data_IF_532231732153
#
_entry.id   IF_532231732153
#
_cell.length_a   1.000
_cell.length_b   1.000
_cell.length_c   1.000
_cell.angle_alpha   90.00
_cell.angle_beta   90.00
_cell.angle_gamma   90.00
#
_symmetry.space_group_name_H-M   'P 1'
#
loop_
_entity.id
_entity.type
_entity.pdbx_description
1 polymer ?
#
# COMPACT_ATOMS: atom_id res chain seq x y z
N UNK A 1 32.54 3.92 -81.98
CA UNK A 1 32.16 4.88 -81.48
C UNK A 1 31.14 4.73 -80.57
N UNK A 2 30.85 5.41 -78.92
CA UNK A 2 29.68 5.45 -78.36
C UNK A 2 28.55 4.42 -78.07
N UNK A 3 28.62 2.98 -78.40
CA UNK A 3 27.59 2.40 -77.11
C UNK A 3 28.35 2.19 -75.97
N UNK A 4 29.54 1.72 -75.87
CA UNK A 4 30.09 0.96 -74.52
C UNK A 4 30.44 2.45 -73.77
N UNK A 5 30.66 3.54 -73.90
CA UNK A 5 30.60 4.51 -72.77
C UNK A 5 29.54 4.73 -72.26
N UNK A 6 28.33 4.88 -73.08
CA UNK A 6 26.92 4.94 -73.05
C UNK A 6 26.85 4.21 -71.97
N UNK A 7 27.15 2.44 -71.93
CA UNK A 7 26.74 1.76 -70.42
C UNK A 7 26.90 1.44 -69.46
N UNK A 8 28.40 2.08 -69.11
CA UNK A 8 29.03 2.87 -68.58
C UNK A 8 28.48 3.90 -67.59
N UNK A 9 28.30 4.55 -68.01
CA UNK A 9 27.65 6.14 -67.97
C UNK A 9 26.06 5.81 -67.31
N UNK A 10 25.60 4.94 -68.21
CA UNK A 10 24.26 4.25 -67.60
C UNK A 10 24.18 3.51 -65.96
N UNK A 11 25.42 3.13 -66.60
CA UNK A 11 25.79 1.75 -64.76
C UNK A 11 25.97 3.11 -63.70
N UNK A 12 27.00 3.93 -64.05
CA UNK A 12 26.97 4.90 -63.30
C UNK A 12 25.87 6.01 -62.63
N UNK A 13 25.23 6.30 -63.33
CA UNK A 13 23.98 6.77 -63.01
C UNK A 13 22.80 5.93 -62.53
N UNK A 14 22.67 4.69 -63.00
CA UNK A 14 22.03 3.92 -62.49
C UNK A 14 22.44 3.77 -60.88
N UNK A 15 23.76 3.25 -60.69
CA UNK A 15 24.43 3.20 -59.09
C UNK A 15 24.02 4.58 -58.07
N UNK A 16 23.70 5.70 -58.87
CA UNK A 16 23.70 6.67 -57.80
C UNK A 16 22.15 7.42 -57.89
N UNK A 17 21.47 6.53 -58.84
CA UNK A 17 19.87 7.20 -58.85
C UNK A 17 18.71 5.82 -58.07
N UNK A 18 19.78 4.77 -57.32
CA UNK A 18 19.27 3.79 -56.62
C UNK A 18 19.35 4.50 -54.97
N UNK A 19 19.31 5.65 -54.12
CA UNK A 19 19.69 6.11 -52.82
C UNK A 19 18.69 7.12 -52.90
N UNK A 20 17.47 7.61 -53.69
CA UNK A 20 16.61 8.57 -53.88
C UNK A 20 15.25 8.12 -53.80
N UNK A 21 14.97 7.28 -53.38
CA UNK A 21 12.97 7.42 -53.02
C UNK A 21 12.39 6.29 -52.21
N UNK A 22 11.95 6.77 -50.95
CA UNK A 22 10.82 6.35 -49.93
C UNK A 22 11.64 4.71 -49.69
N UNK A 23 12.42 5.07 -48.13
CA UNK A 23 11.19 4.08 -46.68
C UNK A 23 11.79 4.53 -45.49
N UNK A 24 11.37 5.07 -44.99
CA UNK A 24 11.48 5.30 -43.18
C UNK A 24 13.15 4.79 -42.71
N UNK A 25 13.44 5.68 -42.12
CA UNK A 25 14.37 6.04 -40.97
C UNK A 25 13.64 4.50 -40.69
N UNK A 26 14.85 3.56 -40.58
CA UNK A 26 14.16 2.10 -40.00
C UNK A 26 15.12 2.08 -38.97
N UNK A 27 14.02 3.27 -37.85
CA UNK A 27 14.53 3.34 -36.43
C UNK A 27 14.87 1.88 -35.52
N UNK A 28 16.12 2.46 -35.42
CA UNK A 28 16.93 1.22 -34.18
C UNK A 28 16.06 0.88 -33.47
N UNK A 29 16.42 -1.08 -33.54
CA UNK A 29 15.02 -1.29 -32.25
C UNK A 29 14.95 -0.21 -31.06
N UNK A 30 16.32 0.02 -30.64
CA UNK A 30 16.09 1.11 -29.57
C UNK A 30 15.05 2.50 -30.05
N UNK A 31 15.60 3.26 -31.08
CA UNK A 31 14.48 4.16 -31.42
C UNK A 31 12.78 3.71 -31.43
N UNK A 32 12.72 2.70 -31.85
CA UNK A 32 11.52 2.12 -32.19
C UNK A 32 10.93 1.95 -30.70
N UNK A 33 12.06 1.94 -29.69
CA UNK A 33 11.43 1.28 -28.16
C UNK A 33 11.39 2.40 -27.74
N UNK A 34 12.21 3.56 -27.79
CA UNK A 34 11.90 4.77 -27.09
C UNK A 34 11.05 5.52 -27.63
N UNK A 35 10.35 5.62 -28.89
CA UNK A 35 9.30 5.82 -29.48
C UNK A 35 8.08 5.77 -29.06
N UNK A 36 7.89 3.94 -28.83
CA UNK A 36 6.67 3.26 -28.19
C UNK A 36 6.79 4.17 -26.42
N UNK A 37 7.84 4.15 -25.86
CA UNK A 37 7.61 3.98 -24.29
C UNK A 37 7.40 5.60 -24.41
N UNK A 38 7.99 6.80 -25.38
CA UNK A 38 7.34 8.13 -25.43
C UNK A 38 5.84 8.35 -25.87
N UNK A 39 5.28 6.91 -26.54
CA UNK A 39 3.49 7.17 -26.84
C UNK A 39 3.36 6.99 -25.61
N UNK A 40 3.43 5.71 -24.75
CA UNK A 40 2.94 5.26 -23.96
C UNK A 40 2.77 6.33 -22.67
N UNK A 41 3.55 6.90 -22.42
CA UNK A 41 4.09 7.56 -21.47
C UNK A 41 3.33 8.92 -21.76
N UNK A 42 2.84 9.35 -22.76
CA UNK A 42 2.17 10.52 -23.57
C UNK A 42 0.60 10.14 -23.34
N UNK A 43 -0.36 8.47 -23.70
CA UNK A 43 -1.05 8.32 -23.49
C UNK A 43 -1.54 8.24 -21.75
N UNK A 44 -0.15 7.62 -21.13
CA UNK A 44 -0.40 7.73 -19.14
C UNK A 44 -0.53 9.19 -18.58
N UNK A 45 0.03 10.50 -19.17
CA UNK A 45 0.28 11.50 -18.82
C UNK A 45 -1.36 12.74 -19.15
N UNK A 46 -1.74 11.93 -20.91
CA UNK A 46 -3.23 12.45 -20.59
C UNK A 46 -4.36 11.93 -19.77
N UNK A 47 -4.77 10.41 -19.45
CA UNK A 47 -4.94 9.65 -18.65
C UNK A 47 -4.89 10.32 -17.21
N UNK A 48 -3.64 10.28 -16.53
CA UNK A 48 -3.89 11.02 -15.45
C UNK A 48 -3.78 12.79 -15.31
N UNK A 49 -4.03 13.16 -16.57
CA UNK A 49 -4.55 14.57 -16.18
C UNK A 49 -5.94 14.80 -16.22
N UNK A 50 -6.86 13.75 -17.21
CA UNK A 50 -7.83 13.43 -16.77
C UNK A 50 -8.85 13.07 -15.61
N UNK A 51 -7.83 12.38 -15.38
CA UNK A 51 -8.57 11.88 -13.82
C UNK A 51 -8.06 13.00 -12.80
N UNK A 52 -7.22 13.67 -12.66
CA UNK A 52 -6.67 15.08 -12.00
C UNK A 52 -7.52 16.12 -12.35
N UNK A 53 -8.29 16.66 -13.08
CA UNK A 53 -9.66 17.67 -13.53
C UNK A 53 -10.79 16.67 -13.54
N UNK A 54 -11.08 15.43 -13.01
CA UNK A 54 -12.47 14.70 -12.39
C UNK A 54 -12.48 14.77 -11.05
N UNK A 55 -11.24 14.67 -10.70
CA UNK A 55 -10.82 14.76 -8.97
C UNK A 55 -11.03 16.09 -8.88
N UNK A 56 -10.35 17.00 -9.78
CA UNK A 56 -11.29 18.44 -8.85
C UNK A 56 -11.98 18.93 -9.37
N UNK A 57 -13.24 18.54 -10.03
CA UNK A 57 -14.37 18.92 -10.61
C UNK A 57 -15.26 17.75 -9.35
N UNK A 58 -14.92 16.90 -9.13
CA UNK A 58 -15.51 16.15 -7.67
C UNK A 58 -15.83 16.61 -6.06
N UNK A 59 -14.42 17.59 -5.94
CA UNK A 59 -14.24 18.15 -4.66
C UNK A 59 -14.38 19.76 -5.37
N UNK A 60 -14.63 20.06 -5.65
CA UNK A 60 -15.61 21.42 -6.14
C UNK A 60 -17.08 21.34 -5.93
N UNK A 61 -17.27 20.27 -6.48
CA UNK A 61 -18.84 19.69 -6.09
C UNK A 61 -19.44 19.37 -4.99
N UNK A 62 -18.42 18.88 -4.15
CA UNK A 62 -18.51 18.42 -2.83
C UNK A 62 -18.23 19.36 -1.45
N UNK A 63 -18.33 20.37 -2.35
CA UNK A 63 -17.34 21.65 -1.57
C UNK A 63 -18.73 22.85 -1.23
N UNK A 64 -20.07 22.72 -1.36
CA UNK A 64 -20.86 23.49 -0.79
C UNK A 64 -21.55 22.58 0.33
N UNK A 65 -21.34 22.57 1.31
CA UNK A 65 -22.25 22.45 2.88
C UNK A 65 -22.05 22.68 3.64
N UNK A 66 -21.64 24.08 3.96
CA UNK A 66 -21.49 24.87 5.23
C UNK A 66 -21.78 26.09 5.29
N UNK A 67 -23.01 26.55 5.20
CA UNK A 67 -23.73 28.25 5.95
C UNK A 67 -24.92 27.79 6.61
N UNK A 68 -25.10 28.22 7.78
CA UNK A 68 -26.45 27.54 8.61
C UNK A 68 -28.03 27.78 8.30
N UNK A 69 -28.46 26.99 8.74
CA UNK A 69 -29.53 27.20 9.82
C UNK A 69 -30.78 25.96 10.51
N UNK A 70 -30.64 26.37 11.64
CA UNK A 70 -31.86 25.85 12.34
C UNK A 70 -33.23 25.38 11.54
N UNK A 71 -33.66 24.35 11.92
CA UNK A 71 -35.03 23.73 12.34
C UNK A 71 -35.36 21.94 12.46
N UNK A 72 -36.21 21.99 13.09
CA UNK A 72 -36.81 19.74 13.43
C UNK A 72 -38.46 20.19 12.79
N UNK A 73 -38.58 19.35 12.82
CA UNK A 73 -39.10 18.06 11.96
C UNK A 73 -40.17 17.82 11.12
N UNK A 74 -41.72 17.29 10.79
CA UNK A 74 -42.01 16.17 11.28
C UNK A 74 -41.62 15.16 10.54
N UNK A 75 -42.27 13.53 11.21
CA UNK A 75 -42.98 12.43 10.85
C UNK A 75 -43.40 12.05 9.41
N UNK A 76 -43.51 10.52 9.76
CA UNK A 76 -43.63 9.33 8.78
C UNK A 76 -43.51 8.58 7.64
N UNK A 77 -42.91 7.66 7.29
CA UNK A 77 -43.71 6.29 6.96
C UNK A 77 -42.87 5.19 6.71
N UNK A 78 -43.17 3.82 6.87
CA UNK A 78 -42.03 2.70 6.57
C UNK A 78 -41.80 2.44 4.76
N UNK A 79 -40.95 2.21 4.66
CA UNK A 79 -40.22 1.02 3.74
C UNK A 79 -39.70 -0.60 3.85
N UNK A 80 -39.55 -1.22 3.97
CA UNK A 80 -38.88 -2.70 3.69
C UNK A 80 -38.65 -2.75 2.44
N UNK A 81 -37.25 -2.85 2.42
CA UNK A 81 -36.86 -3.14 1.36
C UNK A 81 -35.13 -4.14 1.63
N UNK A 82 -35.19 -5.72 1.68
CA UNK A 82 -33.99 -6.13 1.58
C UNK A 82 -33.06 -5.93 0.19
N UNK A 83 -32.26 -5.66 0.10
CA UNK A 83 -31.70 -6.38 -1.32
C UNK A 83 -29.80 -6.58 -0.85
N UNK A 84 -29.54 -7.51 -1.26
CA UNK A 84 -28.21 -7.66 -1.11
C UNK A 84 -27.75 -7.22 -2.25
N UNK A 85 -26.73 -6.70 -2.04
CA UNK A 85 -25.75 -6.21 -3.11
C UNK A 85 -24.04 -6.59 -2.59
N UNK A 86 -24.03 -7.62 -2.94
CA UNK A 86 -22.06 -7.81 -3.16
C UNK A 86 -21.81 -7.03 -4.33
N UNK A 87 -20.77 -5.63 -3.64
CA UNK A 87 -20.03 -5.39 -4.29
C UNK A 87 -18.76 -5.35 -3.90
N UNK A 88 -17.73 -6.01 -4.00
CA UNK A 88 -15.93 -5.78 -4.16
C UNK A 88 -15.78 -4.31 -4.00
N UNK A 89 -15.46 -4.14 -2.70
CA UNK A 89 -14.64 -2.55 -2.81
C UNK A 89 -12.97 -2.69 -3.02
N UNK A 90 -12.15 -2.42 -4.59
CA UNK A 90 -10.94 -2.77 -4.81
C UNK A 90 -10.20 -1.65 -3.97
N UNK A 91 -9.35 -2.00 -3.32
CA UNK A 91 -8.43 -1.84 -2.34
C UNK A 91 -7.82 -0.48 -2.85
N UNK A 92 -7.91 0.74 -2.30
CA UNK A 92 -6.72 1.73 -3.36
C UNK A 92 -5.62 2.50 -2.74
N UNK A 93 -4.78 1.96 -3.64
CA UNK A 93 -3.68 2.24 -3.63
C UNK A 93 -3.12 3.52 -3.02
N UNK A 94 -1.85 3.47 -1.98
CA UNK A 94 -1.59 4.90 -1.42
C UNK A 94 -1.56 6.32 -2.30
N UNK A 95 -2.03 7.01 -1.89
CA UNK A 95 -1.53 8.47 -2.28
C UNK A 95 -2.26 9.78 -1.13
N UNK A 96 -1.33 9.78 -0.31
CA UNK A 96 -1.68 11.12 0.46
C UNK A 96 -2.99 11.75 1.00
N UNK A 97 -2.87 11.85 2.37
CA UNK A 97 -3.87 11.99 3.16
C UNK A 97 -5.13 11.37 3.99
N UNK A 98 -4.34 9.96 3.58
CA UNK A 98 -5.32 9.01 4.77
C UNK A 98 -4.99 9.13 6.21
N UNK A 99 -5.92 8.94 6.78
CA UNK A 99 -5.98 9.20 8.57
C UNK A 99 -4.59 8.27 8.85
N UNK A 100 -4.01 8.70 9.43
CA UNK A 100 -2.94 7.97 10.26
C UNK A 100 -3.49 6.44 10.48
N UNK A 101 -3.02 5.51 9.55
CA UNK A 101 -3.19 4.05 9.74
C UNK A 101 -2.77 3.91 11.34
N UNK A 102 -4.17 3.07 12.07
CA UNK A 102 -4.24 2.47 13.33
C UNK A 102 -3.64 1.68 13.64
N UNK A 103 -2.67 1.12 14.90
CA UNK A 103 -2.34 -0.04 15.17
C UNK A 103 -2.60 -1.39 13.95
N UNK A 104 -4.04 -1.20 14.35
CA UNK A 104 -4.65 -2.84 13.82
C UNK A 104 -4.37 -2.77 12.45
N UNK A 105 -4.95 -1.55 11.64
CA UNK A 105 -4.60 -1.41 10.19
C UNK A 105 -3.35 -1.53 9.95
N UNK A 106 -1.99 -1.54 10.70
CA UNK A 106 -0.59 -1.72 10.54
C UNK A 106 -0.58 -3.22 10.55
N UNK A 107 -1.62 -3.69 11.51
CA UNK A 107 -0.88 -5.37 11.74
C UNK A 107 -1.78 -6.40 10.45
N UNK A 108 -3.11 -5.19 10.13
CA UNK A 108 -3.71 -5.91 9.03
C UNK A 108 -3.44 -5.60 7.80
N UNK A 109 -2.26 -4.76 7.17
CA UNK A 109 -1.05 -4.66 5.78
C UNK A 109 -0.15 -5.71 6.32
N UNK A 110 0.05 -5.72 7.47
CA UNK A 110 1.26 -6.69 7.48
C UNK A 110 0.99 -7.91 7.14
N UNK A 111 -0.11 -8.70 8.13
CA UNK A 111 -0.16 -9.68 7.72
C UNK A 111 -1.10 -10.03 6.67
N UNK A 112 -2.34 -9.70 6.34
CA UNK A 112 -2.88 -10.15 4.85
C UNK A 112 -2.73 -9.41 3.81
N UNK A 113 -1.88 -8.58 3.50
CA UNK A 113 -2.01 -7.84 2.39
C UNK A 113 -0.69 -8.82 1.54
N UNK A 114 -1.50 -8.80 0.07
CA UNK A 114 -0.91 -9.67 -1.28
C UNK A 114 -0.38 -8.45 -2.05
N UNK A 115 0.86 -9.00 -2.47
CA UNK A 115 2.07 -9.65 -1.96
C UNK A 115 1.95 -9.25 -0.62
N UNK A 116 2.85 -10.43 0.84
CA UNK A 116 3.17 -9.60 1.78
C UNK A 116 4.14 -8.49 2.05
N UNK A 117 3.72 -7.78 2.80
CA UNK A 117 4.86 -6.77 3.36
C UNK A 117 6.58 -7.03 3.10
N UNK A 118 6.33 -8.13 4.15
CA UNK A 118 7.94 -8.67 4.59
C UNK A 118 8.52 -9.15 3.17
N UNK A 119 7.64 -9.20 1.53
CA UNK A 119 8.25 -10.09 0.60
C UNK A 119 8.63 -8.15 -0.25
N UNK A 120 7.85 -7.43 -0.91
CA UNK A 120 7.68 -6.66 -1.22
C UNK A 120 7.27 -5.18 -1.51
N UNK A 121 8.09 -4.90 -0.18
CA UNK A 121 7.87 -3.43 0.10
C UNK A 121 9.18 -2.45 -0.10
N UNK A 122 8.88 -1.72 -1.25
CA UNK A 122 9.90 -0.66 -1.89
C UNK A 122 10.19 0.34 -1.06
N UNK A 123 9.48 0.73 0.22
CA UNK A 123 9.92 1.84 1.67
C UNK A 123 10.32 0.84 2.39
N UNK A 124 12.00 0.72 2.39
CA UNK A 124 12.81 0.46 3.76
C UNK A 124 12.58 1.28 4.96
N UNK A 125 11.35 2.32 5.16
CA UNK A 125 11.48 3.27 6.37
C UNK A 125 9.96 2.52 6.68
N UNK A 126 9.45 2.48 6.06
CA UNK A 126 7.50 2.39 6.05
C UNK A 126 7.61 0.85 6.48
N UNK A 127 8.36 -0.36 6.31
CA UNK A 127 8.23 -1.76 6.09
C UNK A 127 9.28 -1.74 7.43
N UNK A 128 10.33 -1.17 8.12
CA UNK A 128 10.66 -1.16 9.74
C UNK A 128 10.03 -0.55 10.38
N UNK A 129 9.04 0.66 10.15
CA UNK A 129 7.80 0.71 11.20
C UNK A 129 6.51 0.28 11.45
N UNK A 130 6.12 -0.27 10.46
CA UNK A 130 5.66 -1.32 10.47
C UNK A 130 5.63 -2.62 10.89
N UNK A 131 6.86 -3.55 10.85
CA UNK A 131 7.81 -4.41 11.42
C UNK A 131 7.56 -3.94 12.85
N UNK A 132 8.08 -3.01 13.54
CA UNK A 132 8.15 -2.61 14.40
C UNK A 132 7.09 -2.51 15.10
N UNK A 133 5.99 -1.72 15.05
CA UNK A 133 4.76 -1.57 15.58
C UNK A 133 4.12 -3.07 15.65
N UNK A 134 4.45 -3.96 14.52
CA UNK A 134 3.27 -5.26 14.39
C UNK A 134 4.21 -6.21 16.11
N UNK A 135 5.45 -5.95 15.92
CA UNK A 135 6.24 -6.81 17.10
C UNK A 135 5.76 -6.25 18.53
N UNK A 136 5.61 -4.98 18.83
CA UNK A 136 5.24 -4.36 19.49
C UNK A 136 3.85 -4.78 20.08
N UNK A 137 2.85 -4.84 19.27
CA UNK A 137 1.47 -5.20 19.26
C UNK A 137 1.63 -6.59 19.78
N UNK A 138 2.23 -7.71 19.02
CA UNK A 138 2.25 -8.92 19.70
C UNK A 138 2.61 -8.95 21.26
N UNK A 139 3.45 -8.28 21.70
CA UNK A 139 3.08 -7.82 23.12
C UNK A 139 1.69 -7.70 23.95
N UNK A 140 0.97 -7.32 23.49
CA UNK A 140 -0.06 -6.83 24.09
C UNK A 140 -1.82 -8.26 23.79
N UNK A 141 -1.05 -9.40 22.99
CA UNK A 141 -1.55 -10.60 23.49
C UNK A 141 -1.73 -11.57 24.11
N UNK A 142 -2.49 -11.33 25.51
CA UNK A 142 -2.02 -11.86 26.96
C UNK A 142 -2.01 -13.83 26.76
N UNK A 143 -2.99 -13.94 25.51
CA UNK A 143 -3.22 -15.28 25.38
C UNK A 143 -2.64 -15.76 23.75
N UNK A 144 -1.25 -15.26 23.62
CA UNK A 144 -0.55 -15.14 22.45
C UNK A 144 -2.00 -15.11 20.91
N UNK A 145 -1.51 -15.73 19.99
CA UNK A 145 -2.10 -15.92 19.20
C UNK A 145 -1.81 -16.77 18.16
N UNK A 146 -3.28 -16.94 16.96
CA UNK A 146 -2.49 -18.22 16.30
C UNK A 146 -3.52 -17.69 14.52
N UNK A 147 -2.34 -17.61 13.53
CA UNK A 147 -2.83 -17.24 12.19
C UNK A 147 -2.40 -18.00 11.54
N UNK A 148 -2.76 -18.79 10.59
CA UNK A 148 -2.33 -19.52 9.58
C UNK A 148 -3.00 -19.21 8.66
N UNK A 149 -2.73 -18.82 7.24
CA UNK A 149 -2.44 -18.56 5.80
C UNK A 149 -3.02 -19.49 5.14
N UNK A 150 -3.65 -20.78 5.85
CA UNK A 150 -3.97 -21.72 4.74
C UNK A 150 -5.55 -21.56 5.26
N UNK A 151 -6.14 -21.17 6.34
CA UNK A 151 -7.62 -21.68 6.65
C UNK A 151 -8.50 -20.34 5.82
N UNK A 152 -9.59 -20.80 5.59
CA UNK A 152 -10.45 -19.44 4.44
C UNK A 152 -10.72 -18.43 5.64
N UNK A 153 -10.27 -18.55 6.90
CA UNK A 153 -10.85 -17.30 7.94
C UNK A 153 -9.96 -16.38 8.18
N UNK A 154 -8.51 -16.40 7.35
CA UNK A 154 -7.18 -15.95 7.48
C UNK A 154 -7.36 -14.40 8.19
N UNK A 155 -8.57 -13.97 6.92
CA UNK A 155 -8.28 -12.42 6.98
C UNK A 155 -9.25 -11.92 8.33
N UNK A 156 -10.17 -12.52 8.52
CA UNK A 156 -11.13 -12.60 9.50
C UNK A 156 -10.14 -12.60 11.06
N UNK A 157 -9.43 -13.52 11.04
CA UNK A 157 -8.39 -13.99 12.41
C UNK A 157 -7.12 -12.90 12.33
N UNK A 158 -6.87 -12.73 11.13
CA UNK A 158 -5.86 -11.28 11.02
C UNK A 158 -6.60 -10.09 11.69
N UNK A 159 -7.83 -9.67 11.73
CA UNK A 159 -8.66 -8.44 11.95
C UNK A 159 -9.35 -8.44 13.27
N UNK A 160 -9.55 -9.56 13.68
CA UNK A 160 -10.20 -9.48 15.23
C UNK A 160 -8.58 -9.87 16.03
N UNK A 161 -7.69 -10.47 15.49
CA UNK A 161 -6.49 -10.34 16.51
C UNK A 161 -5.85 -8.97 16.10
N UNK A 162 -5.69 -8.30 15.26
CA UNK A 162 -4.85 -7.07 15.24
C UNK A 162 -5.82 -5.89 16.01
N UNK A 163 -7.12 -6.12 16.30
CA UNK A 163 -8.33 -5.17 17.02
C UNK A 163 -8.01 -5.49 18.48
N UNK A 164 -7.80 -6.91 18.82
CA UNK A 164 -8.02 -7.30 20.26
C UNK A 164 -6.35 -6.56 20.61
N UNK A 165 -5.08 -6.94 20.02
CA UNK A 165 -3.90 -6.29 20.29
C UNK A 165 -3.42 -4.84 20.51
N UNK A 166 -4.83 -4.03 19.70
CA UNK A 166 -4.69 -2.32 19.49
C UNK A 166 -5.85 -2.37 20.85
N UNK A 167 -6.47 -2.71 21.01
CA UNK A 167 -7.60 -2.55 22.34
C UNK A 167 -6.37 -2.58 23.37
N UNK A 168 -6.07 -3.42 23.60
CA UNK A 168 -5.27 -4.10 24.83
C UNK A 168 -3.98 -2.79 25.31
N UNK A 169 -3.20 -2.18 23.78
CA UNK A 169 -2.42 -1.19 23.17
C UNK A 169 -2.81 -0.12 24.13
N UNK A 170 -3.53 0.28 23.65
CA UNK A 170 -4.52 1.40 24.36
C UNK A 170 -4.93 1.50 25.54
N UNK A 171 -5.55 0.75 25.89
CA UNK A 171 -5.65 -0.20 27.73
C UNK A 171 -4.35 0.65 28.02
N UNK A 172 -3.19 0.27 27.83
CA UNK A 172 -2.28 0.28 28.43
C UNK A 172 -1.46 1.64 28.33
N UNK A 173 -1.48 2.22 27.57
CA UNK A 173 -1.05 3.67 27.51
C UNK A 173 -1.88 4.52 28.43
N UNK A 174 -3.44 4.16 28.15
CA UNK A 174 -4.52 4.56 29.63
C UNK A 174 -4.01 5.07 30.75
N UNK A 175 -3.69 3.37 31.37
CA UNK A 175 -2.78 2.97 32.77
C UNK A 175 -0.94 4.49 32.44
N UNK A 176 -0.81 4.11 31.84
CA UNK A 176 0.34 5.10 32.11
C UNK A 176 0.42 6.65 31.40
N UNK A 177 -0.95 7.06 31.75
CA UNK A 177 -1.45 8.66 31.83
C UNK A 177 -1.07 9.42 30.62
N UNK A 178 -1.38 8.54 28.73
CA UNK A 178 -0.81 8.79 27.70
C UNK A 178 -2.15 9.02 26.99
N UNK A 179 -2.99 10.08 26.68
CA UNK A 179 -3.86 10.91 25.87
C UNK A 179 -3.54 9.78 24.45
N UNK A 180 -4.88 9.69 23.94
CA UNK A 180 -4.96 9.47 22.66
C UNK A 180 -4.05 9.77 21.40
N UNK A 181 -3.13 9.44 20.22
CA UNK A 181 -1.96 9.44 19.79
C UNK A 181 -2.84 9.25 18.18
N UNK A 182 -2.15 9.11 17.11
CA UNK A 182 -2.05 8.61 15.90
C UNK A 182 -1.03 7.99 15.93
N UNK A 183 -1.03 7.01 15.23
CA UNK A 183 -0.40 5.33 14.75
C UNK A 183 1.52 6.03 14.42
N UNK A 184 1.76 6.91 13.81
CA UNK A 184 3.02 7.22 14.05
C UNK A 184 3.64 7.81 15.05
N UNK A 185 2.53 8.40 16.15
CA UNK A 185 2.80 8.74 17.43
C UNK A 185 2.84 7.39 18.30
N UNK A 186 1.67 6.56 18.18
CA UNK A 186 2.01 5.55 19.11
C UNK A 186 3.42 4.63 18.74
N UNK A 187 4.34 4.23 17.69
CA UNK A 187 5.17 3.66 17.68
C UNK A 187 6.31 4.43 18.32
N UNK A 188 6.24 5.96 18.38
CA UNK A 188 7.59 6.82 19.10
C UNK A 188 7.03 6.76 21.05
N UNK A 189 5.28 6.24 21.05
CA UNK A 189 5.42 6.25 22.58
C UNK A 189 5.58 4.91 22.90
N UNK A 190 5.80 3.53 22.12
CA UNK A 190 6.25 2.31 22.21
C UNK A 190 7.78 2.44 22.69
N UNK A 191 8.20 2.90 21.42
CA UNK A 191 9.94 2.84 21.62
C UNK A 191 10.35 3.64 22.91
N UNK A 192 9.40 4.67 23.34
CA UNK A 192 9.51 5.72 24.76
C UNK A 192 9.71 4.39 26.22
N UNK A 193 8.24 3.71 25.87
CA UNK A 193 8.39 2.75 26.55
C UNK A 193 9.06 1.43 27.20
N UNK A 194 9.75 0.99 26.09
CA UNK A 194 10.07 0.13 26.04
C UNK A 194 12.02 0.67 26.48
N UNK A 195 12.73 2.04 26.14
CA UNK A 195 13.19 2.55 26.61
C UNK A 195 13.23 2.73 28.75
N UNK A 196 12.04 2.81 28.70
CA UNK A 196 11.74 3.11 29.96
C UNK A 196 11.50 1.98 30.94
N UNK A 197 11.73 1.05 30.25
CA UNK A 197 11.78 -0.44 30.50
C UNK A 197 10.20 -0.64 31.34
N UNK A 198 9.10 -0.26 30.77
CA UNK A 198 7.98 -0.34 31.09
C UNK A 198 7.26 -1.61 30.64
N UNK A 199 8.00 -2.08 29.19
CA UNK A 199 7.68 -3.35 28.32
C UNK A 199 7.96 -4.45 28.66
N UNK A 200 9.15 -4.27 29.68
CA UNK A 200 9.78 -5.56 30.45
C UNK A 200 8.65 -6.91 30.46
N UNK A 201 7.74 -6.83 31.51
CA UNK A 201 7.19 -7.89 31.68
C UNK A 201 6.33 -8.40 30.75
N UNK A 202 5.71 -7.43 29.69
CA UNK A 202 5.03 -7.98 28.34
C UNK A 202 6.45 -8.82 27.74
N UNK A 203 7.37 -8.40 27.65
CA UNK A 203 8.17 -9.16 27.09
C UNK A 203 8.59 -10.38 27.11
N UNK A 204 8.94 -10.60 28.89
CA UNK A 204 8.96 -11.81 29.33
C UNK A 204 7.92 -12.73 29.04
N UNK A 205 6.95 -12.25 29.14
CA UNK A 205 5.41 -13.06 29.03
C UNK A 205 5.29 -13.36 27.42
N UNK A 206 5.83 -12.55 26.76
CA UNK A 206 5.27 -13.03 25.23
C UNK A 206 6.77 -14.17 25.28
N UNK A 207 7.94 -13.92 25.45
CA UNK A 207 8.86 -14.99 25.37
C UNK A 207 8.78 -16.48 25.96
N UNK A 208 8.15 -16.53 26.86
CA UNK A 208 7.20 -17.55 27.86
C UNK A 208 6.43 -18.55 26.42
N UNK A 209 5.42 -17.20 26.40
CA UNK A 209 3.91 -17.98 25.21
C UNK A 209 5.34 -18.68 23.71
N UNK A 210 6.12 -17.98 23.41
CA UNK A 210 6.98 -18.61 22.39
C UNK A 210 7.99 -19.49 22.19
N UNK A 211 7.94 -20.09 23.50
CA UNK A 211 8.68 -20.65 24.44
C UNK A 211 7.59 -22.09 24.60
N UNK A 212 6.14 -21.94 24.97
CA UNK A 212 5.30 -22.93 25.13
C UNK A 212 4.41 -23.50 24.19
N UNK A 213 5.14 -22.99 22.58
CA UNK A 213 4.36 -23.16 21.36
C UNK A 213 2.63 -22.12 21.07
N UNK A 214 2.48 -21.66 22.27
CA UNK A 214 1.28 -20.69 22.14
C UNK A 214 1.24 -19.65 20.96
N UNK A 215 1.47 -19.65 20.02
CA UNK A 215 2.04 -18.73 18.96
C UNK A 215 2.68 -19.20 17.38
N UNK A 216 1.30 -18.90 16.71
CA UNK A 216 1.47 -19.46 15.44
C UNK A 216 1.89 -18.12 14.42
N UNK A 217 2.97 -17.70 14.09
CA UNK A 217 3.31 -16.27 13.41
C UNK A 217 3.64 -16.53 11.51
N UNK A 218 2.99 -16.16 11.45
CA UNK A 218 3.03 -16.75 9.31
C UNK A 218 4.38 -15.35 9.01
N UNK A 219 4.88 -14.38 9.79
CA UNK A 219 5.43 -13.57 9.50
C UNK A 219 7.46 -14.43 9.13
N UNK A 220 7.89 -14.18 8.62
CA UNK A 220 9.32 -14.63 8.82
C UNK A 220 10.74 -14.35 10.41
N UNK A 221 10.95 -15.14 10.68
CA UNK A 221 11.37 -15.19 11.83
C UNK A 221 12.67 -14.20 12.33
N UNK A 222 13.31 -13.82 11.05
CA UNK A 222 14.08 -12.54 10.94
C UNK A 222 13.35 -10.78 11.05
N UNK A 223 11.80 -11.27 10.67
CA UNK A 223 10.80 -10.20 10.93
C UNK A 223 10.36 -9.93 12.49
N UNK A 224 10.68 -11.25 13.28
CA UNK A 224 9.96 -11.28 14.83
C UNK A 224 10.97 -10.61 15.48
N UNK A 225 12.39 -10.79 15.50
CA UNK A 225 13.11 -9.92 16.43
C UNK A 225 13.46 -8.47 16.39
N UNK A 226 12.69 -8.11 18.06
CA UNK A 226 13.29 -6.87 18.37
C UNK A 226 13.46 -6.57 19.90
N UNK A 227 13.31 -7.44 20.85
CA UNK A 227 13.62 -7.51 22.29
C UNK A 227 15.07 -8.27 22.27
N UNK A 228 16.11 -7.49 21.76
CA UNK A 228 17.27 -7.83 22.34
C UNK A 228 17.67 -7.73 23.23
N UNK A 229 17.79 -9.11 24.25
CA UNK A 229 18.36 -8.61 25.66
C UNK A 229 19.38 -7.89 25.88
N UNK A 230 19.58 -6.61 26.50
CA UNK A 230 20.68 -5.88 27.00
C UNK A 230 21.46 -5.96 27.81
#
# INVERSE_FOLDING_TARGET
MLAWSSELQAKATRKDLEETEGDEEKLTREEKLINHQNRIIGELIAMNRALTDRVNLLEHAGGVSQADISSTPPANASQTREVYSESSTKSKTCGSKALPKGPAAIWFEWYAKTPRLWDVCGDRQKKSAYKQTVNYMKLFLPNGFHLDPSTATYCDQVLRVGQEAEANLLKFFQEQGTKRKSGSTVLKQLRKCYHEGKLNGLIEAYRARVATEGIVDPAPRETQDLFTRK
#
